data_IF_987758746445
#
_entry.id   IF_987758746445
#
_cell.length_a   1.000
_cell.length_b   1.000
_cell.length_c   1.000
_cell.angle_alpha   90.00
_cell.angle_beta   90.00
_cell.angle_gamma   90.00
#
_symmetry.space_group_name_H-M   'P 1'
#
loop_
_entity.id
_entity.type
_entity.pdbx_description
1 polymer ?
#
# COMPACT_ATOMS: atom_id res chain seq x y z
N UNK A 1 -11.43 66.43 27.91
CA UNK A 1 -12.53 66.33 26.59
C UNK A 1 -11.82 66.20 25.08
N UNK A 2 -12.01 65.64 24.72
CA UNK A 2 -11.81 65.35 22.99
C UNK A 2 -10.77 64.90 22.48
N UNK A 3 -10.19 64.33 22.07
CA UNK A 3 -11.52 62.86 21.22
C UNK A 3 -9.79 62.24 20.01
N UNK A 4 -9.71 61.11 19.85
CA UNK A 4 -9.26 60.23 18.43
C UNK A 4 -7.82 60.60 18.30
N UNK A 5 -6.98 59.59 17.87
CA UNK A 5 -7.27 58.46 16.61
C UNK A 5 -6.52 58.81 15.80
N UNK A 6 -5.28 57.43 15.75
CA UNK A 6 -4.74 58.39 14.29
C UNK A 6 -3.64 57.12 14.34
N UNK A 7 -3.72 56.25 12.84
CA UNK A 7 -2.45 55.01 12.69
C UNK A 7 -2.03 54.79 11.88
N UNK A 8 -1.11 54.14 11.87
CA UNK A 8 0.34 54.05 11.43
C UNK A 8 0.99 54.92 10.16
N UNK A 9 2.11 54.59 10.09
CA UNK A 9 3.07 54.81 9.13
C UNK A 9 4.32 55.55 9.45
N UNK A 10 5.68 55.01 8.98
CA UNK A 10 6.24 54.27 7.96
C UNK A 10 7.81 54.31 8.45
N UNK A 11 8.81 53.22 7.97
CA UNK A 11 9.78 53.17 7.93
C UNK A 11 10.06 52.37 6.36
N UNK A 12 9.13 52.01 5.15
CA UNK A 12 9.47 51.58 4.17
C UNK A 12 11.99 51.77 3.90
N UNK A 13 12.12 50.81 4.33
CA UNK A 13 13.33 50.35 3.57
C UNK A 13 13.26 49.16 2.33
N UNK A 14 12.83 49.79 1.30
CA UNK A 14 13.34 48.88 -0.13
C UNK A 14 14.65 48.46 0.03
N UNK A 15 14.44 46.93 -0.75
CA UNK A 15 15.91 46.62 -1.47
C UNK A 15 15.10 45.96 -2.22
N UNK A 16 15.73 46.43 -3.67
CA UNK A 16 16.17 46.27 -5.10
C UNK A 16 14.86 44.72 -5.16
N UNK A 17 14.28 44.97 -6.48
CA UNK A 17 13.65 44.54 -7.43
C UNK A 17 14.57 43.54 -8.31
N UNK A 18 15.73 42.26 -8.14
CA UNK A 18 15.29 41.44 -9.18
C UNK A 18 14.36 40.32 -9.45
N UNK A 19 14.27 40.48 -10.43
CA UNK A 19 13.35 39.13 -11.05
C UNK A 19 13.98 38.14 -10.84
N UNK A 20 13.74 37.44 -9.54
CA UNK A 20 14.07 36.01 -10.26
C UNK A 20 12.69 35.15 -10.14
N UNK A 21 12.11 34.85 -10.87
CA UNK A 21 11.24 33.75 -11.14
C UNK A 21 11.33 32.65 -10.70
N UNK A 22 11.04 32.30 -9.46
CA UNK A 22 10.82 30.90 -8.51
C UNK A 22 9.82 30.74 -9.09
N UNK A 23 9.55 29.40 -10.01
CA UNK A 23 8.46 28.69 -10.08
C UNK A 23 7.54 28.14 -9.02
N UNK A 24 6.10 28.56 -8.50
CA UNK A 24 5.92 27.58 -7.44
C UNK A 24 6.64 26.46 -7.40
N UNK A 25 6.59 25.96 -6.33
CA UNK A 25 7.39 24.72 -5.81
C UNK A 25 6.05 23.98 -6.44
N UNK A 26 6.46 23.17 -7.91
CA UNK A 26 5.75 22.43 -8.72
C UNK A 26 5.06 21.55 -7.78
N UNK A 27 3.69 21.75 -8.24
CA UNK A 27 3.09 20.66 -7.41
C UNK A 27 3.31 19.50 -7.75
N UNK A 28 4.32 19.00 -6.59
CA UNK A 28 4.66 17.21 -6.35
C UNK A 28 3.22 16.92 -6.95
N UNK A 29 2.98 16.35 -8.17
CA UNK A 29 2.30 14.95 -8.65
C UNK A 29 2.75 14.31 -7.67
N UNK A 30 1.87 14.04 -6.81
CA UNK A 30 1.52 13.38 -5.84
C UNK A 30 1.43 12.11 -6.98
N UNK A 31 2.75 11.37 -7.05
CA UNK A 31 2.31 9.94 -7.82
C UNK A 31 1.42 9.63 -6.99
N UNK A 32 0.14 8.89 -7.96
CA UNK A 32 -0.74 8.73 -6.85
C UNK A 32 -0.40 7.36 -6.52
N UNK A 33 0.04 7.19 -5.80
CA UNK A 33 1.04 6.27 -4.72
C UNK A 33 0.35 5.21 -4.77
N UNK A 34 0.97 3.94 -5.89
CA UNK A 34 0.72 2.97 -5.54
C UNK A 34 0.10 2.11 -4.31
N UNK A 35 -1.83 2.09 -4.34
CA UNK A 35 -2.59 2.25 -3.25
C UNK A 35 -1.82 0.52 -2.45
N UNK A 36 -1.10 1.13 -1.32
CA UNK A 36 -0.43 -0.39 -0.54
C UNK A 36 -1.76 -0.90 -0.11
N UNK A 37 -1.77 -2.09 0.12
CA UNK A 37 -2.70 -2.71 0.88
C UNK A 37 -1.65 -3.23 1.85
N UNK A 38 -2.21 -3.60 3.37
CA UNK A 38 -1.80 -4.15 4.26
C UNK A 38 -2.39 -5.51 4.16
N UNK A 39 -2.04 -6.78 4.19
CA UNK A 39 -3.30 -7.91 4.48
C UNK A 39 -2.86 -8.27 5.65
N UNK A 40 -3.63 -9.36 6.86
CA UNK A 40 -3.22 -9.95 7.96
C UNK A 40 -3.21 -11.53 7.84
N UNK A 41 -2.45 -12.74 7.94
CA UNK A 41 -2.55 -13.73 7.34
C UNK A 41 -1.63 -14.70 8.62
N UNK A 42 -2.49 -15.35 8.54
CA UNK A 42 -1.92 -16.61 9.23
C UNK A 42 -2.12 -18.19 9.07
N UNK A 43 -1.10 -18.35 9.38
CA UNK A 43 -1.23 -20.34 9.21
C UNK A 43 -2.85 -20.77 9.92
N UNK A 44 -2.97 -21.73 9.92
CA UNK A 44 -4.27 -22.21 10.45
C UNK A 44 -4.07 -22.64 11.86
N UNK A 45 -2.97 -23.29 11.81
CA UNK A 45 -2.60 -23.70 13.34
C UNK A 45 -1.47 -22.44 14.11
N UNK A 46 -1.48 -21.32 13.28
CA UNK A 46 -1.33 -20.63 14.38
C UNK A 46 -2.26 -19.60 14.94
N UNK A 47 -2.23 -18.82 15.95
CA UNK A 47 -3.00 -17.78 16.55
C UNK A 47 -3.13 -16.74 16.23
N UNK A 48 -1.56 -16.08 15.98
CA UNK A 48 -0.93 -15.10 15.63
C UNK A 48 -1.15 -14.61 13.67
N UNK A 49 -1.33 -13.08 13.70
CA UNK A 49 -1.36 -12.63 12.51
C UNK A 49 0.36 -12.28 12.28
N UNK A 50 0.57 -12.49 10.69
CA UNK A 50 1.59 -11.73 10.39
C UNK A 50 0.71 -10.67 8.96
N UNK A 51 1.88 -9.53 9.08
CA UNK A 51 1.69 -8.53 8.25
C UNK A 51 2.58 -8.89 7.02
N UNK A 52 0.97 -8.51 5.79
CA UNK A 52 1.86 -8.81 4.32
C UNK A 52 1.42 -6.95 4.17
N UNK A 53 2.26 -6.64 3.55
CA UNK A 53 2.32 -5.13 2.87
C UNK A 53 2.71 -5.16 1.46
N UNK A 54 1.05 -5.31 0.79
CA UNK A 54 1.67 -5.17 -0.48
C UNK A 54 2.03 -3.75 -1.41
N UNK A 55 2.98 -3.97 -1.92
CA UNK A 55 3.81 -2.26 -2.74
C UNK A 55 2.58 -1.84 -3.61
N UNK A 56 1.93 -2.87 -4.25
CA UNK A 56 1.18 -2.57 -4.88
C UNK A 56 0.21 -3.78 -5.32
N UNK A 57 -1.05 -3.08 -5.70
CA UNK A 57 -2.56 -4.71 -5.42
C UNK A 57 -2.29 -5.35 -7.03
N UNK A 58 -1.46 -6.21 -7.13
CA UNK A 58 -1.68 -7.32 -7.85
C UNK A 58 -0.58 -8.51 -7.45
N UNK A 59 -0.83 -9.43 -8.19
CA UNK A 59 0.02 -10.67 -8.24
C UNK A 59 1.15 -11.11 -8.07
N UNK A 60 1.95 -9.78 -8.61
CA UNK A 60 3.47 -9.78 -8.40
C UNK A 60 3.86 -8.95 -6.98
N UNK A 61 2.90 -8.29 -6.35
CA UNK A 61 3.17 -7.21 -5.04
C UNK A 61 2.56 -8.63 -4.20
N UNK A 62 1.51 -9.29 -4.42
CA UNK A 62 1.35 -10.29 -2.99
C UNK A 62 2.85 -11.38 -3.34
N UNK A 63 2.87 -11.99 -4.50
CA UNK A 63 4.35 -12.96 -4.25
C UNK A 63 5.50 -12.67 -3.63
N UNK A 64 5.92 -11.00 -4.42
CA UNK A 64 6.22 -10.39 -3.37
C UNK A 64 6.40 -10.38 -1.80
N UNK A 65 5.79 -9.85 -1.24
CA UNK A 65 5.28 -9.70 0.07
C UNK A 65 5.15 -10.90 0.90
N UNK A 66 4.99 -12.20 0.18
CA UNK A 66 5.19 -13.77 0.60
C UNK A 66 6.32 -14.14 0.96
N UNK A 67 7.26 -13.48 -0.03
CA UNK A 67 8.15 -14.24 -0.42
C UNK A 67 9.30 -13.11 0.49
N UNK A 68 9.06 -11.63 0.54
CA UNK A 68 9.94 -11.35 1.56
C UNK A 68 9.52 -11.61 2.77
N UNK A 69 8.40 -11.94 3.63
CA UNK A 69 8.08 -12.29 4.72
C UNK A 69 8.33 -13.75 5.34
N UNK A 70 8.63 -15.10 4.49
CA UNK A 70 8.70 -16.16 4.50
C UNK A 70 9.81 -16.63 3.95
N UNK A 71 10.78 -16.19 2.83
CA UNK A 71 12.08 -16.13 2.58
C UNK A 71 11.59 -17.21 1.55
N UNK A 72 10.76 -17.17 0.71
CA UNK A 72 10.77 -17.98 -0.11
C UNK A 72 10.62 -17.51 -1.67
N UNK A 73 11.59 -17.81 -2.40
CA UNK A 73 11.41 -17.44 -4.06
C UNK A 73 10.37 -16.99 -4.38
N UNK A 74 9.93 -15.84 -4.89
CA UNK A 74 8.79 -15.47 -5.50
C UNK A 74 8.82 -16.25 -6.95
N UNK A 75 9.22 -16.35 -7.72
CA UNK A 75 9.27 -17.43 -8.64
C UNK A 75 8.74 -18.98 -8.70
N UNK A 76 8.95 -19.06 -7.52
CA UNK A 76 8.71 -20.67 -6.72
C UNK A 76 7.06 -20.66 -6.62
N UNK A 77 6.93 -19.90 -6.33
CA UNK A 77 5.21 -19.23 -5.75
C UNK A 77 4.56 -19.79 -7.31
N UNK A 78 3.91 -20.97 -7.67
CA UNK A 78 3.78 -21.36 -9.27
C UNK A 78 1.82 -21.19 -9.21
N UNK A 79 1.48 -20.95 -7.48
CA UNK A 79 -0.02 -21.19 -8.33
C UNK A 79 -0.25 -20.38 -7.45
N UNK A 80 -1.33 -19.80 -7.18
CA UNK A 80 -1.94 -18.69 -6.43
C UNK A 80 -3.67 -18.79 -6.14
N UNK A 81 -3.95 -18.82 -5.43
CA UNK A 81 -5.64 -19.14 -5.00
C UNK A 81 -5.89 -18.41 -4.16
N UNK A 82 -7.12 -17.87 -4.30
CA UNK A 82 -8.42 -17.53 -3.33
C UNK A 82 -9.38 -18.31 -2.94
N UNK A 83 -9.64 -18.87 -1.83
CA UNK A 83 -10.82 -19.17 -0.91
C UNK A 83 -11.61 -18.50 -0.70
N UNK A 84 -13.19 -18.26 -1.02
CA UNK A 84 -14.14 -16.87 -0.44
C UNK A 84 -14.42 -17.99 0.91
N UNK A 85 -15.27 -17.44 1.78
CA UNK A 85 -16.20 -17.90 2.82
C UNK A 85 -16.80 -18.64 2.35
N UNK A 86 -17.64 -18.89 0.92
CA UNK A 86 -18.80 -19.07 0.13
C UNK A 86 -17.55 -20.65 0.19
N UNK A 87 -16.58 -20.96 0.05
CA UNK A 87 -15.69 -22.41 -0.01
C UNK A 87 -15.42 -22.36 -1.46
N UNK A 88 -15.58 -21.10 -2.63
CA UNK A 88 -15.17 -20.95 -4.06
C UNK A 88 -13.80 -21.24 -3.92
N UNK A 89 -12.77 -21.64 -4.22
CA UNK A 89 -11.73 -21.54 -4.86
C UNK A 89 -11.26 -21.14 -6.50
N UNK A 90 -10.69 -20.11 -6.22
CA UNK A 90 -10.27 -18.90 -7.32
C UNK A 90 -9.01 -18.69 -7.78
N UNK A 91 -8.12 -19.04 -9.08
CA UNK A 91 -7.26 -18.28 -9.70
C UNK A 91 -7.00 -16.75 -9.27
N UNK A 92 -5.91 -16.44 -8.70
CA UNK A 92 -6.09 -15.07 -8.40
C UNK A 92 -5.23 -14.41 -9.54
N UNK A 93 -5.74 -13.38 -9.96
CA UNK A 93 -5.40 -12.29 -11.04
C UNK A 93 -5.27 -10.49 -10.17
N UNK A 94 -4.71 -9.62 -11.09
CA UNK A 94 -4.91 -8.44 -10.52
C UNK A 94 -5.90 -7.71 -10.04
N UNK A 95 -7.15 -7.96 -11.39
CA UNK A 95 -8.29 -7.90 -10.64
C UNK A 95 -8.92 -8.11 -8.88
N UNK A 96 -8.71 -9.32 -8.59
CA UNK A 96 -9.19 -10.05 -7.38
C UNK A 96 -8.15 -9.17 -6.55
N UNK A 97 -7.07 -8.97 -6.28
CA UNK A 97 -6.42 -8.21 -5.50
C UNK A 97 -6.05 -7.12 -5.02
N UNK A 98 -6.45 -6.55 -6.52
CA UNK A 98 -7.42 -4.90 -6.33
C UNK A 98 -8.17 -4.96 -5.62
N UNK A 99 -9.29 -5.72 -5.00
CA UNK A 99 -10.53 -5.68 -4.28
C UNK A 99 -10.22 -5.88 -2.86
N UNK A 100 -8.50 -6.31 -2.67
CA UNK A 100 -8.59 -6.34 -0.82
C UNK A 100 -8.52 -4.88 -0.22
N UNK A 101 -9.40 -5.50 0.64
CA UNK A 101 -8.95 -4.06 1.51
C UNK A 101 -7.79 -3.80 2.77
N UNK A 102 -7.91 -2.78 3.10
CA UNK A 102 -6.73 -2.73 4.11
C UNK A 102 -7.05 -3.52 5.44
N UNK A 103 -6.37 -4.40 5.98
CA UNK A 103 -6.61 -5.27 6.67
C UNK A 103 -7.29 -6.71 6.50
N UNK A 104 -7.15 -6.71 5.43
CA UNK A 104 -8.12 -8.51 5.12
C UNK A 104 -7.67 -8.95 6.11
N UNK A 105 -8.02 -9.99 6.47
CA UNK A 105 -7.58 -11.54 7.11
C UNK A 105 -7.73 -12.62 6.35
N UNK A 106 -7.15 -13.50 6.37
CA UNK A 106 -6.93 -14.92 6.09
C UNK A 106 -6.03 -15.78 6.70
N UNK A 107 -6.61 -16.85 6.43
CA UNK A 107 -5.37 -18.49 6.54
C UNK A 107 -4.90 -18.51 5.30
N UNK A 108 -3.80 -18.64 5.57
CA UNK A 108 -2.66 -18.59 4.42
C UNK A 108 -1.85 -20.15 4.46
N UNK A 109 -2.78 -20.77 3.67
CA UNK A 109 -1.79 -22.28 3.15
C UNK A 109 -0.94 -22.19 2.01
N UNK A 110 0.17 -22.83 2.26
CA UNK A 110 1.86 -23.03 1.49
C UNK A 110 1.48 -24.92 1.67
N UNK A 111 1.43 -24.94 0.27
CA UNK A 111 2.17 -26.45 0.06
C UNK A 111 2.88 -26.37 -1.24
N UNK A 112 3.91 -27.26 -0.81
CA UNK A 112 4.91 -27.90 -1.77
C UNK A 112 4.08 -28.56 -2.56
N UNK A 113 4.71 -28.66 -4.23
CA UNK A 113 4.37 -29.26 -5.06
C UNK A 113 5.23 -29.77 -5.98
N UNK A 114 5.54 -30.69 -7.27
CA UNK A 114 6.60 -30.92 -7.66
C UNK A 114 7.25 -29.94 -8.52
N UNK A 115 6.57 -28.64 -8.72
CA UNK A 115 6.68 -27.73 -9.93
C UNK A 115 7.27 -26.52 -8.77
N UNK A 116 7.09 -26.41 -7.44
CA UNK A 116 7.04 -25.28 -6.74
C UNK A 116 6.18 -25.34 -5.50
N UNK A 117 5.36 -23.89 -5.62
CA UNK A 117 4.42 -23.83 -4.13
C UNK A 117 3.13 -23.83 -4.90
N UNK A 118 2.52 -24.02 -4.24
CA UNK A 118 0.78 -23.67 -3.93
C UNK A 118 0.04 -22.81 -2.82
N UNK A 119 -0.24 -21.54 -3.16
CA UNK A 119 -0.21 -20.60 -2.43
C UNK A 119 -1.54 -20.59 -2.11
N UNK A 120 -2.66 -20.35 -1.21
CA UNK A 120 -4.02 -20.47 -0.74
C UNK A 120 -4.21 -19.04 0.28
N UNK A 121 -4.84 -18.57 -0.11
CA UNK A 121 -5.09 -17.30 0.91
C UNK A 121 -6.94 -17.47 1.00
N UNK A 122 -7.34 -18.11 2.65
CA UNK A 122 -8.55 -18.34 2.55
C UNK A 122 -9.35 -17.37 3.17
N UNK A 123 -10.33 -16.67 3.09
CA UNK A 123 -11.27 -15.76 4.09
C UNK A 123 -11.83 -16.36 5.02
N UNK A 124 -11.61 -15.90 6.31
CA UNK A 124 -12.62 -15.79 7.41
C UNK A 124 -13.33 -15.08 7.82
#
# INVERSE_FOLDING_TARGET
DEREGGSILAKRIFRTVEEDFVPPPLKQIKEEGAKKVLLYVRKEADEVFDALMLKSPTVKGLMDAISEKYGLPAEKITKLYKKSKKGILVNMDDNIIEHYSNEDTFILNMENIMEGFKVTLMEI
#
